data_IF_369682170927
#
_entry.id   IF_369682170927
#
_cell.length_a   1.000
_cell.length_b   1.000
_cell.length_c   1.000
_cell.angle_alpha   90.00
_cell.angle_beta   90.00
_cell.angle_gamma   90.00
#
_symmetry.space_group_name_H-M   'P 1'
#
loop_
_entity.id
_entity.type
_entity.pdbx_description
1 polymer ?
#
# COMPACT_ATOMS: atom_id res chain seq x y z
N UNK A 1 -7.52 22.28 47.65
CA UNK A 1 -6.69 21.05 47.32
C UNK A 1 -6.87 21.00 45.88
N UNK A 2 -5.71 21.28 45.35
CA UNK A 2 -5.41 20.63 43.66
C UNK A 2 -5.16 19.26 43.70
N UNK A 3 -6.07 18.69 43.03
CA UNK A 3 -5.77 17.57 42.46
C UNK A 3 -4.55 17.27 41.73
N UNK A 4 -3.72 16.73 41.84
CA UNK A 4 -2.58 16.33 40.81
C UNK A 4 -3.12 15.97 39.74
N UNK A 5 -3.05 16.45 38.50
CA UNK A 5 -3.19 16.25 37.24
C UNK A 5 -2.26 15.11 36.62
N UNK A 6 -3.02 13.75 37.06
CA UNK A 6 -1.90 12.69 36.87
C UNK A 6 -1.89 12.37 35.41
N UNK A 7 -0.48 12.34 34.82
CA UNK A 7 -0.45 11.89 33.38
C UNK A 7 -1.12 10.89 32.73
N UNK A 8 -2.21 11.06 32.32
CA UNK A 8 -3.27 10.42 31.93
C UNK A 8 -2.41 10.13 30.42
N UNK A 9 -2.59 8.40 30.10
CA UNK A 9 -1.78 8.34 29.16
C UNK A 9 -3.06 8.47 27.88
N UNK A 10 -2.84 9.36 26.68
CA UNK A 10 -3.51 9.66 25.79
C UNK A 10 -4.00 8.51 24.89
N UNK A 11 -5.36 8.44 24.83
CA UNK A 11 -5.68 6.84 24.44
C UNK A 11 -5.26 7.61 22.29
N UNK A 12 -5.36 8.70 22.49
CA UNK A 12 -4.85 8.49 20.56
C UNK A 12 -3.78 7.99 20.06
N UNK A 13 -2.66 7.23 21.27
CA UNK A 13 -1.64 6.34 20.78
C UNK A 13 -2.24 4.85 20.96
N UNK A 14 -3.24 4.56 21.71
CA UNK A 14 -3.76 3.57 21.53
C UNK A 14 -3.76 3.26 19.53
N UNK A 15 -4.87 4.15 19.51
CA UNK A 15 -5.60 4.31 18.64
C UNK A 15 -4.26 4.28 17.23
N UNK A 16 -3.14 4.70 17.42
CA UNK A 16 -2.14 4.87 16.73
C UNK A 16 -1.53 3.17 16.30
N UNK A 17 -1.54 2.68 17.86
CA UNK A 17 -1.40 1.13 17.52
C UNK A 17 -2.05 -0.15 17.21
N UNK A 18 -3.11 0.46 17.27
CA UNK A 18 -4.08 -0.24 16.51
C UNK A 18 -4.68 -0.14 14.79
N UNK A 19 -4.58 0.67 14.64
CA UNK A 19 -4.44 1.36 13.39
C UNK A 19 -3.33 0.40 12.53
N UNK A 20 -1.72 0.92 13.40
CA UNK A 20 -0.31 0.34 12.84
C UNK A 20 -0.89 -1.29 12.38
N UNK A 21 -1.19 -1.79 13.67
CA UNK A 21 -1.72 -3.08 13.51
C UNK A 21 -2.26 -3.80 12.24
N UNK A 22 -3.39 -3.31 12.24
CA UNK A 22 -4.61 -3.23 10.92
C UNK A 22 -4.18 -2.94 9.65
N UNK A 23 -2.84 -1.82 9.46
CA UNK A 23 -2.33 -2.30 8.60
C UNK A 23 -1.18 -3.01 8.42
N UNK A 24 -0.64 -3.95 8.95
CA UNK A 24 0.69 -5.03 9.31
C UNK A 24 -0.63 -6.26 9.12
N UNK A 25 -1.74 -6.44 9.43
CA UNK A 25 -2.56 -7.73 8.81
C UNK A 25 -3.30 -7.11 7.52
N UNK A 26 -3.92 -6.39 7.09
CA UNK A 26 -4.47 -6.35 5.97
C UNK A 26 -3.51 -6.05 4.82
N UNK A 27 -2.31 -5.05 4.93
CA UNK A 27 -1.41 -5.14 3.95
C UNK A 27 -0.73 -6.24 3.78
N UNK A 28 -0.23 -7.09 4.78
CA UNK A 28 0.61 -8.54 4.59
C UNK A 28 -0.25 -9.42 4.22
N UNK A 29 -1.60 -9.63 4.41
CA UNK A 29 -2.60 -10.43 4.15
C UNK A 29 -3.09 -10.55 2.52
N UNK A 30 -2.87 -8.99 2.17
CA UNK A 30 -3.70 -8.45 1.05
C UNK A 30 -2.63 -8.45 -0.37
N UNK A 31 -1.31 -8.14 0.06
CA UNK A 31 -0.21 -7.85 -0.77
C UNK A 31 0.95 -8.00 -0.79
N UNK A 32 1.78 -8.35 0.41
CA UNK A 32 3.06 -8.21 0.92
C UNK A 32 2.82 -9.75 1.32
N UNK A 33 2.54 -10.89 1.85
CA UNK A 33 2.54 -11.65 2.37
C UNK A 33 1.95 -13.04 0.72
N UNK A 34 0.81 -12.65 0.77
CA UNK A 34 0.45 -13.14 -1.13
C UNK A 34 0.53 -14.07 -1.70
N UNK A 35 2.03 -13.27 -2.70
CA UNK A 35 2.91 -13.69 -3.12
C UNK A 35 3.66 -14.99 -3.35
N UNK A 36 3.78 -15.52 -1.91
CA UNK A 36 4.92 -16.90 -1.73
C UNK A 36 3.17 -18.07 -1.54
N UNK A 37 2.00 -17.40 -1.52
CA UNK A 37 0.68 -18.82 -1.89
C UNK A 37 0.62 -18.98 -3.61
N UNK A 38 1.33 -18.14 -4.01
CA UNK A 38 0.92 -18.29 -5.88
C UNK A 38 1.49 -19.31 -6.35
N UNK A 39 3.25 -19.85 -6.16
CA UNK A 39 3.41 -21.24 -6.35
C UNK A 39 2.58 -22.41 -6.13
N UNK A 40 2.42 -22.43 -4.91
CA UNK A 40 1.61 -23.89 -4.62
C UNK A 40 -0.02 -23.69 -4.90
N UNK A 41 -0.72 -22.32 -5.11
CA UNK A 41 -1.81 -22.52 -5.56
C UNK A 41 -1.94 -22.69 -7.08
N UNK A 42 -0.66 -22.46 -8.00
CA UNK A 42 -0.82 -22.75 -9.08
C UNK A 42 -0.59 -23.72 -9.49
N UNK A 43 -0.04 -24.95 -8.72
CA UNK A 43 0.45 -25.61 -8.64
C UNK A 43 -0.60 -26.77 -8.39
N UNK A 44 -1.17 -26.63 -7.49
CA UNK A 44 -2.95 -27.15 -6.60
C UNK A 44 -3.68 -26.88 -8.43
N UNK A 45 -3.84 -25.83 -8.75
CA UNK A 45 -4.67 -25.70 -10.01
C UNK A 45 -4.50 -26.46 -11.42
N UNK A 46 -3.06 -26.60 -12.07
CA UNK A 46 -2.50 -27.56 -12.87
C UNK A 46 -3.07 -28.82 -12.44
N UNK A 47 -2.49 -29.57 -11.26
CA UNK A 47 -3.27 -30.99 -10.88
C UNK A 47 -4.58 -31.06 -11.07
N UNK A 48 -5.32 -30.39 -10.18
CA UNK A 48 -6.88 -30.47 -10.97
C UNK A 48 -7.32 -30.30 -12.25
N UNK A 49 -6.37 -29.92 -13.13
CA UNK A 49 -6.88 -29.57 -14.92
C UNK A 49 -7.58 -28.05 -14.93
N UNK A 50 -7.57 -27.30 -13.73
CA UNK A 50 -8.56 -26.41 -14.27
C UNK A 50 -7.86 -24.99 -14.79
N UNK A 51 -6.48 -24.97 -14.83
CA UNK A 51 -5.51 -23.85 -15.36
C UNK A 51 -4.45 -25.39 -16.43
N UNK A 52 -3.41 -24.54 -17.27
CA UNK A 52 -2.50 -25.00 -18.19
C UNK A 52 -1.32 -24.62 -17.77
N UNK A 53 -0.13 -24.85 -17.69
CA UNK A 53 1.39 -24.81 -17.82
C UNK A 53 1.25 -23.03 -18.43
N UNK A 54 0.34 -22.82 -19.64
CA UNK A 54 0.63 -21.40 -20.73
C UNK A 54 -0.43 -20.35 -19.68
N UNK A 55 -1.25 -20.59 -18.48
CA UNK A 55 -2.07 -20.05 -18.32
C UNK A 55 -2.40 -19.48 -17.04
N UNK A 56 -1.93 -20.44 -15.85
CA UNK A 56 -0.93 -20.18 -14.64
C UNK A 56 -1.25 -19.28 -14.07
N UNK A 57 0.18 -18.48 -14.48
CA UNK A 57 0.62 -16.97 -14.07
C UNK A 57 -0.19 -16.19 -15.00
N UNK A 58 -0.98 -16.11 -15.92
CA UNK A 58 -1.66 -14.88 -16.12
C UNK A 58 -3.06 -14.81 -15.10
N UNK A 59 -3.22 -16.45 -14.51
CA UNK A 59 -4.57 -16.18 -13.56
C UNK A 59 -3.96 -15.62 -12.14
N UNK A 60 -2.84 -15.91 -12.02
CA UNK A 60 -1.91 -15.09 -10.39
C UNK A 60 -1.93 -13.53 -10.58
N UNK A 61 -1.43 -13.47 -11.65
CA UNK A 61 -1.59 -11.60 -12.48
C UNK A 61 -2.82 -11.09 -12.71
N UNK A 62 -3.78 -11.51 -12.67
CA UNK A 62 -4.77 -10.86 -13.27
C UNK A 62 -5.76 -10.73 -11.78
N UNK A 63 -5.34 -11.82 -10.66
CA UNK A 63 -6.24 -11.88 -9.76
C UNK A 63 -5.40 -10.67 -8.74
N UNK A 64 -3.81 -10.99 -8.63
CA UNK A 64 -2.78 -9.49 -7.61
C UNK A 64 -3.21 -8.35 -8.54
N UNK A 65 -3.88 -8.06 -9.74
CA UNK A 65 -3.79 -6.92 -10.33
C UNK A 65 -5.69 -6.34 -10.01
N UNK A 66 -6.69 -7.37 -9.86
CA UNK A 66 -7.76 -7.29 -9.44
C UNK A 66 -7.73 -6.71 -7.89
N UNK A 67 -6.42 -6.98 -7.05
CA UNK A 67 -6.80 -6.97 -5.21
C UNK A 67 -6.45 -5.26 -5.46
N UNK A 68 -5.97 -4.51 -6.52
CA UNK A 68 -5.48 -3.61 -6.82
C UNK A 68 -6.11 -2.30 -7.28
N UNK A 69 -6.85 -3.09 -8.18
CA UNK A 69 -7.68 -1.84 -8.74
C UNK A 69 -9.27 -1.60 -7.99
N UNK A 70 -9.75 -2.83 -7.47
CA UNK A 70 -10.68 -2.76 -6.71
C UNK A 70 -10.39 -2.07 -5.42
N UNK A 71 -9.54 -1.90 -4.70
CA UNK A 71 -8.52 -1.58 -3.73
C UNK A 71 -8.65 0.17 -3.56
N UNK A 72 -8.32 0.77 -4.93
CA UNK A 72 -8.39 1.63 -5.72
C UNK A 72 -9.86 2.21 -5.55
N UNK A 73 -10.45 1.44 -6.49
CA UNK A 73 -12.36 1.92 -6.69
C UNK A 73 -13.17 1.85 -5.21
N UNK A 74 -13.04 0.83 -4.57
CA UNK A 74 -13.51 0.80 -2.75
C UNK A 74 -13.21 1.69 -2.07
N UNK A 75 -11.86 2.37 -2.36
CA UNK A 75 -11.26 3.36 -1.43
C UNK A 75 -11.56 5.07 -1.62
N UNK A 76 -12.02 5.31 -3.07
CA UNK A 76 -12.91 6.07 -3.56
C UNK A 76 -13.94 6.49 -2.91
N UNK A 77 -15.11 5.00 -2.92
CA UNK A 77 -16.39 5.06 -2.94
C UNK A 77 -16.65 5.36 -0.97
N UNK A 78 -16.01 4.39 -0.58
CA UNK A 78 -15.72 4.32 1.23
C UNK A 78 -15.49 5.81 1.62
N UNK A 79 -14.54 6.45 0.93
CA UNK A 79 -14.09 7.85 1.09
C UNK A 79 -15.16 8.93 1.05
N UNK A 80 -16.43 8.68 0.51
CA UNK A 80 -18.10 9.33 0.29
C UNK A 80 -18.33 8.80 1.82
N UNK A 81 -18.84 7.89 2.07
CA UNK A 81 -19.68 6.99 2.99
C UNK A 81 -18.72 6.96 4.47
N UNK A 82 -17.63 7.74 4.56
CA UNK A 82 -16.89 7.37 6.06
C UNK A 82 -17.74 7.83 7.39
N UNK A 83 -17.71 9.04 6.54
CA UNK A 83 -18.53 10.28 7.55
C UNK A 83 -19.66 9.88 8.18
N UNK A 84 -20.42 9.44 7.24
CA UNK A 84 -21.70 8.31 8.03
C UNK A 84 -21.95 6.97 8.55
N UNK A 85 -20.64 6.23 8.34
CA UNK A 85 -20.67 5.06 9.22
C UNK A 85 -19.51 4.99 9.93
N UNK A 86 -19.02 5.80 10.19
CA UNK A 86 -17.90 6.00 11.24
C UNK A 86 -16.53 4.58 10.34
N UNK A 87 -15.26 5.04 11.22
CA UNK A 87 -13.99 4.27 10.77
C UNK A 87 -14.13 2.84 11.28
N UNK A 88 -14.38 2.62 12.54
CA UNK A 88 -14.75 1.86 13.64
C UNK A 88 -15.46 0.73 13.32
N UNK A 89 -16.65 1.04 12.56
CA UNK A 89 -17.55 0.28 11.78
C UNK A 89 -17.01 -0.88 10.00
N UNK A 90 -16.75 0.52 9.71
CA UNK A 90 -16.01 0.25 8.14
C UNK A 90 -14.81 -0.60 8.08
N UNK A 91 -13.97 -0.79 9.61
CA UNK A 91 -13.27 -1.39 9.58
C UNK A 91 -13.26 -2.68 9.83
N UNK A 92 -14.12 -2.92 11.22
CA UNK A 92 -14.83 -4.17 11.03
C UNK A 92 -15.34 -4.94 10.24
N UNK A 93 -16.32 -4.07 9.68
CA UNK A 93 -17.08 -5.55 7.70
C UNK A 93 -15.75 -5.24 7.01
N UNK A 94 -14.61 -4.43 7.10
CA UNK A 94 -12.96 -4.89 6.11
C UNK A 94 -12.78 -5.94 7.01
N UNK A 95 -12.52 -6.22 8.40
CA UNK A 95 -12.09 -8.06 8.91
C UNK A 95 -12.72 -8.85 8.73
N UNK A 96 -13.97 -8.83 8.54
CA UNK A 96 -14.90 -9.79 8.44
C UNK A 96 -14.92 -10.14 7.24
N UNK A 97 -14.56 -9.28 5.90
CA UNK A 97 -14.37 -9.12 4.57
C UNK A 97 -12.87 -10.17 4.36
N UNK A 98 -11.94 -9.38 4.39
CA UNK A 98 -10.40 -10.13 4.83
C UNK A 98 -10.35 -11.36 5.11
N UNK A 99 -10.91 -11.88 6.45
CA UNK A 99 -11.14 -13.32 6.87
C UNK A 99 -11.89 -14.08 6.06
N UNK A 100 -13.05 -13.88 5.71
CA UNK A 100 -13.83 -14.44 4.68
C UNK A 100 -13.00 -14.89 3.42
N UNK A 101 -12.42 -13.42 3.27
CA UNK A 101 -11.82 -13.74 1.76
C UNK A 101 -11.09 -14.80 1.51
N UNK A 102 -10.05 -14.97 2.64
CA UNK A 102 -9.20 -15.78 2.75
C UNK A 102 -9.42 -17.16 3.06
N UNK A 103 -10.52 -18.01 3.74
CA UNK A 103 -11.26 -18.60 4.07
C UNK A 103 -11.78 -19.23 2.86
N UNK A 104 -12.52 -18.11 1.98
CA UNK A 104 -12.81 -18.56 0.57
C UNK A 104 -12.04 -18.88 -0.52
N UNK A 105 -10.76 -18.15 -0.44
CA UNK A 105 -9.44 -18.58 -1.06
C UNK A 105 -8.67 -20.03 -0.62
N UNK A 106 -8.82 -20.70 0.25
CA UNK A 106 -8.73 -21.63 0.77
C UNK A 106 -9.64 -23.03 -0.14
N UNK A 107 -11.32 -22.80 -0.50
CA UNK A 107 -11.45 -23.76 -1.19
C UNK A 107 -11.03 -23.66 -2.32
N UNK A 108 -10.58 -22.50 -3.19
CA UNK A 108 -10.68 -22.40 -4.81
C UNK A 108 -10.15 -23.80 -5.14
N UNK A 109 -10.84 -24.03 -5.91
CA UNK A 109 -10.22 -25.11 -7.38
C UNK A 109 -10.20 -24.40 -8.74
N UNK A 110 -10.49 -23.28 -9.39
CA UNK A 110 -10.53 -22.92 -10.56
C UNK A 110 -10.37 -21.04 -10.18
N UNK A 111 -10.17 -21.06 -11.93
CA UNK A 111 -9.18 -19.42 -11.54
C UNK A 111 -10.38 -18.48 -11.07
N UNK A 112 -11.64 -18.46 -11.32
CA UNK A 112 -12.81 -17.84 -11.25
C UNK A 112 -12.65 -17.70 -9.25
N UNK A 113 -12.62 -18.60 -8.34
CA UNK A 113 -12.25 -18.38 -7.13
C UNK A 113 -10.96 -17.78 -6.40
N UNK A 114 -9.56 -17.88 -7.46
CA UNK A 114 -8.93 -16.63 -7.40
C UNK A 114 -9.35 -15.60 -7.65
N UNK A 115 -10.34 -14.94 -8.66
CA UNK A 115 -10.66 -13.90 -8.92
C UNK A 115 -11.67 -13.32 -7.67
N UNK A 116 -12.16 -14.27 -7.58
CA UNK A 116 -13.72 -13.89 -6.08
C UNK A 116 -12.68 -13.51 -5.19
N UNK A 117 -11.82 -13.85 -4.80
CA UNK A 117 -10.66 -14.00 -3.46
C UNK A 117 -10.42 -12.63 -3.33
N UNK A 118 -9.34 -12.57 -4.43
CA UNK A 118 -8.76 -11.07 -4.76
C UNK A 118 -9.69 -9.92 -4.90
N UNK A 119 -10.79 -10.14 -5.36
CA UNK A 119 -11.91 -8.66 -5.44
C UNK A 119 -12.03 -8.56 -4.10
N UNK A 120 -12.62 -9.80 -2.96
CA UNK A 120 -12.73 -9.73 -1.42
C UNK A 120 -11.40 -8.68 -0.64
N UNK A 121 -10.25 -9.26 -1.02
CA UNK A 121 -9.42 -8.98 -0.74
C UNK A 121 -8.96 -7.19 -0.98
N UNK A 122 -9.26 -6.65 -2.15
CA UNK A 122 -9.67 -5.58 -2.87
C UNK A 122 -10.23 -4.72 -2.02
N UNK A 123 -11.59 -5.19 -1.74
CA UNK A 123 -12.43 -4.57 -0.97
C UNK A 123 -12.25 -4.55 0.56
N UNK A 124 -11.50 -5.36 1.13
CA UNK A 124 -10.85 -5.37 2.41
C UNK A 124 -10.07 -4.20 2.72
N UNK A 125 -8.76 -3.84 1.86
CA UNK A 125 -8.17 -2.89 1.97
C UNK A 125 -8.39 -1.35 1.45
N UNK A 126 -9.82 -1.37 1.22
CA UNK A 126 -10.23 -0.41 0.66
C UNK A 126 -11.48 0.26 2.44
N UNK A 127 -11.43 -1.09 2.82
CA UNK A 127 -12.36 -0.61 4.31
C UNK A 127 -11.25 -0.80 5.45
N UNK A 128 -9.95 -1.55 5.46
CA UNK A 128 -8.98 -1.25 6.21
C UNK A 128 -7.64 -0.68 6.01
N UNK A 129 -7.65 -0.40 5.18
CA UNK A 129 -6.20 0.30 4.46
C UNK A 129 -6.12 1.71 5.00
N UNK A 130 -5.10 2.64 3.99
CA UNK A 130 -4.64 3.50 3.97
C UNK A 130 -5.62 4.57 4.46
N UNK A 131 -5.99 4.76 3.41
CA UNK A 131 -7.40 5.92 3.66
C UNK A 131 -8.18 5.94 5.09
N UNK A 132 -8.67 5.04 5.44
CA UNK A 132 -9.73 5.06 6.76
C UNK A 132 -8.28 5.49 8.20
N UNK A 133 -7.29 4.75 8.11
CA UNK A 133 -6.45 5.03 9.22
C UNK A 133 -6.38 6.47 8.70
N UNK A 134 -5.89 6.99 7.55
CA UNK A 134 -5.35 8.70 7.51
C UNK A 134 -7.05 9.11 8.10
N UNK A 135 -8.34 9.34 8.17
CA UNK A 135 -8.91 10.01 8.74
C UNK A 135 -9.23 9.72 9.99
N UNK A 136 -9.06 8.43 10.59
CA UNK A 136 -9.15 8.31 11.72
C UNK A 136 -7.82 9.01 12.68
N UNK A 137 -6.58 8.52 11.98
CA UNK A 137 -5.69 9.45 12.70
C UNK A 137 -5.94 11.10 12.47
N UNK A 138 -6.76 11.61 11.55
CA UNK A 138 -6.82 12.81 11.46
C UNK A 138 -8.17 13.32 12.63
N UNK A 139 -9.02 12.73 13.29
CA UNK A 139 -9.64 12.73 13.89
C UNK A 139 -9.12 12.83 15.42
N UNK A 140 -8.11 12.41 15.95
CA UNK A 140 -7.26 12.35 17.08
C UNK A 140 -5.78 13.15 17.41
N UNK A 141 -5.34 13.51 15.77
CA UNK A 141 -3.82 13.92 16.15
C UNK A 141 -4.09 15.67 15.28
N UNK A 142 -3.85 16.43 15.94
CA UNK A 142 -3.82 17.84 14.71
C UNK A 142 -2.00 18.37 14.94
N UNK A 143 -1.42 18.54 16.14
CA UNK A 143 -0.08 18.86 16.01
C UNK A 143 1.08 18.01 15.81
N UNK A 144 0.63 16.74 16.38
CA UNK A 144 1.38 15.21 16.02
C UNK A 144 0.89 14.22 14.82
N UNK A 145 0.30 14.74 14.31
CA UNK A 145 -0.12 13.83 12.74
C UNK A 145 0.35 13.29 11.82
N UNK A 146 1.50 14.31 11.89
CA UNK A 146 2.40 13.62 10.88
C UNK A 146 3.30 12.26 11.32
N UNK A 147 3.91 12.76 12.79
CA UNK A 147 4.14 11.45 13.94
C UNK A 147 3.70 10.35 13.70
N UNK A 148 2.35 10.86 13.79
CA UNK A 148 1.22 9.54 14.19
C UNK A 148 1.12 8.59 12.85
N UNK A 149 0.91 9.45 12.02
CA UNK A 149 0.46 9.33 10.48
C UNK A 149 1.88 8.16 10.10
N UNK A 150 3.28 8.94 10.32
CA UNK A 150 4.47 7.84 9.91
C UNK A 150 4.07 6.40 10.56
N UNK A 151 3.99 6.47 11.74
CA UNK A 151 4.40 5.30 12.26
C UNK A 151 3.29 4.65 11.87
N UNK A 152 1.97 5.36 11.87
CA UNK A 152 0.60 4.17 11.38
C UNK A 152 1.17 3.34 9.90
N UNK A 153 1.52 4.28 9.15
CA UNK A 153 2.33 3.79 7.82
C UNK A 153 3.70 2.58 7.52
N UNK A 154 4.04 2.97 8.76
CA UNK A 154 5.38 1.34 8.56
C UNK A 154 4.49 -0.06 8.93
N UNK A 155 3.59 0.26 9.47
CA UNK A 155 2.56 -1.02 9.25
C UNK A 155 2.63 -1.45 7.91
N UNK A 156 2.19 -0.50 7.11
CA UNK A 156 2.65 -1.68 5.61
C UNK A 156 3.50 -2.26 5.40
N UNK A 157 4.69 -1.85 5.57
CA UNK A 157 5.79 -2.25 5.17
C UNK A 157 5.89 -3.73 6.02
N UNK A 158 6.05 -3.47 7.42
CA UNK A 158 5.90 -4.60 8.47
C UNK A 158 5.06 -5.77 7.93
N UNK A 159 3.94 -5.76 8.07
CA UNK A 159 2.94 -7.10 7.07
C UNK A 159 3.91 -7.27 5.77
N UNK A 160 4.19 -6.66 4.96
CA UNK A 160 4.44 -7.17 4.11
C UNK A 160 5.98 -8.01 4.20
N UNK A 161 7.02 -7.77 5.28
CA UNK A 161 8.12 -8.18 5.79
C UNK A 161 7.45 -9.62 6.77
N UNK A 162 7.17 -9.08 7.89
CA UNK A 162 6.15 -10.54 8.90
C UNK A 162 5.53 -11.55 8.15
N UNK A 163 4.38 -11.13 7.42
CA UNK A 163 3.63 -12.44 6.84
C UNK A 163 4.80 -13.53 5.76
N UNK A 164 5.08 -13.09 4.76
CA UNK A 164 5.85 -14.06 3.77
C UNK A 164 6.98 -15.20 5.05
N UNK A 165 7.16 -14.79 5.70
CA UNK A 165 8.23 -15.03 6.85
C UNK A 165 7.28 -15.94 7.62
N UNK A 166 6.27 -15.49 8.10
CA UNK A 166 5.33 -16.68 8.97
C UNK A 166 4.46 -17.36 8.08
N UNK A 167 4.08 -17.44 6.83
CA UNK A 167 3.51 -17.90 6.00
C UNK A 167 4.32 -18.74 5.43
N UNK A 168 5.31 -18.98 4.32
CA UNK A 168 6.65 -20.02 4.15
C UNK A 168 6.08 -21.29 5.01
N UNK A 169 6.22 -21.27 6.43
CA UNK A 169 6.81 -22.66 7.15
C UNK A 169 5.26 -23.52 7.44
N UNK A 170 4.10 -22.37 7.71
CA UNK A 170 2.67 -22.98 7.74
C UNK A 170 2.24 -23.60 6.11
N UNK A 171 2.46 -23.04 4.94
CA UNK A 171 2.56 -23.58 3.86
C UNK A 171 3.50 -25.29 3.56
N UNK A 172 4.60 -25.23 4.42
CA UNK A 172 5.51 -26.03 4.48
C UNK A 172 4.65 -27.58 5.10
N UNK A 173 4.39 -27.04 6.29
CA UNK A 173 4.04 -28.10 7.26
C UNK A 173 2.14 -28.68 7.26
N UNK A 174 1.53 -27.60 6.49
CA UNK A 174 0.04 -27.85 7.07
C UNK A 174 -0.47 -27.76 5.54
N UNK A 175 0.41 -27.10 4.14
CA UNK A 175 0.04 -27.05 2.80
C UNK A 175 -0.74 -25.44 2.92
N UNK A 176 -1.02 -24.71 1.35
CA UNK A 176 -1.57 -23.56 1.42
C UNK A 176 -2.81 -23.49 2.38
N UNK A 177 -3.67 -24.41 1.99
CA UNK A 177 -5.32 -23.87 2.01
C UNK A 177 -5.23 -23.80 3.77
N UNK A 178 -4.69 -24.83 4.58
CA UNK A 178 -4.78 -25.01 5.91
C UNK A 178 -3.98 -23.47 6.47
N UNK A 179 -2.86 -23.42 5.92
CA UNK A 179 -2.10 -22.02 6.14
C UNK A 179 -2.84 -20.21 5.98
N UNK A 180 -3.61 -20.97 5.02
CA UNK A 180 -4.70 -19.57 4.44
C UNK A 180 -5.92 -19.59 5.37
N UNK A 181 -6.31 -20.56 6.31
CA UNK A 181 -7.70 -20.53 7.08
C UNK A 181 -6.77 -20.26 8.74
N UNK A 182 -5.25 -20.84 8.94
CA UNK A 182 -4.74 -19.94 9.81
C UNK A 182 -4.49 -18.78 10.10
N UNK A 183 -4.18 -18.17 8.78
CA UNK A 183 -3.83 -16.46 8.87
C UNK A 183 -5.39 -16.07 8.90
N UNK A 184 -6.43 -16.42 8.41
CA UNK A 184 -7.40 -16.04 8.74
C UNK A 184 -8.21 -15.86 10.03
N UNK A 185 -7.95 -16.53 10.81
CA UNK A 185 -8.41 -16.63 12.61
C UNK A 185 -7.25 -15.39 13.35
N UNK A 186 -6.12 -14.97 12.54
CA UNK A 186 -5.62 -13.81 13.34
C UNK A 186 -6.42 -12.54 12.78
N UNK A 187 -7.35 -12.98 11.84
CA UNK A 187 -7.84 -11.48 11.29
C UNK A 187 -9.22 -11.42 12.40
N UNK A 188 -9.89 -12.45 13.04
CA UNK A 188 -11.24 -12.64 13.67
C UNK A 188 -10.92 -12.99 15.03
N UNK A 189 -9.70 -13.27 15.51
CA UNK A 189 -9.38 -13.43 16.55
C UNK A 189 -8.65 -12.30 17.24
N UNK A 190 -7.93 -11.81 16.60
CA UNK A 190 -7.27 -10.64 17.21
C UNK A 190 -7.57 -9.13 16.32
N UNK A 191 -7.14 -9.25 15.23
CA UNK A 191 -7.74 -8.11 14.69
C UNK A 191 -9.40 -7.61 14.96
N UNK A 192 -10.61 -8.02 14.66
CA UNK A 192 -11.67 -8.24 14.58
C UNK A 192 -12.23 -7.68 16.09
N UNK A 193 -11.98 -7.93 17.02
CA UNK A 193 -12.25 -7.62 18.65
C UNK A 193 -10.93 -6.44 18.84
N UNK A 194 -9.85 -5.94 18.75
CA UNK A 194 -9.21 -5.25 18.87
C UNK A 194 -10.11 -3.92 17.91
N UNK A 195 -10.40 -3.75 17.01
CA UNK A 195 -11.20 -2.73 16.44
C UNK A 195 -12.56 -2.58 16.83
N UNK A 196 -12.72 -3.53 17.12
CA UNK A 196 -15.04 -3.43 17.85
C UNK A 196 -14.32 -2.78 19.23
N UNK A 197 -13.63 -3.23 19.92
CA UNK A 197 -13.24 -2.78 21.31
C UNK A 197 -12.65 -1.51 21.54
N UNK A 198 -11.84 -1.42 20.64
CA UNK A 198 -10.23 -0.77 21.01
C UNK A 198 -10.93 0.93 19.79
N UNK A 199 -11.38 1.15 18.67
CA UNK A 199 -11.37 1.35 17.90
C UNK A 199 -12.15 2.58 18.35
N UNK A 200 -11.93 3.70 18.42
CA UNK A 200 -13.11 5.02 18.38
C UNK A 200 -12.86 6.18 17.34
N UNK A 201 -13.85 6.22 16.93
CA UNK A 201 -13.88 7.36 15.34
C UNK A 201 -13.43 8.60 15.83
N UNK A 202 -13.68 9.45 17.06
CA UNK A 202 -13.22 11.16 17.84
C UNK A 202 -13.03 10.77 19.17
N UNK A 203 -11.59 11.51 19.25
CA UNK A 203 -11.31 12.11 20.18
C UNK A 203 -12.28 12.55 21.76
N UNK A 204 -13.31 13.15 20.96
CA UNK A 204 -14.27 13.52 21.96
C UNK A 204 -15.27 12.13 22.65
N UNK A 205 -15.14 11.09 21.85
CA UNK A 205 -15.81 9.68 21.99
C UNK A 205 -15.86 8.98 23.10
N UNK A 206 -14.48 9.37 23.67
CA UNK A 206 -13.81 9.25 25.47
C UNK A 206 -13.64 10.37 25.68
N UNK A 207 -14.49 11.62 26.19
CA UNK A 207 -13.82 13.07 26.49
C UNK A 207 -12.47 13.25 26.15
N UNK A 208 -12.05 13.37 25.44
CA UNK A 208 -10.94 13.74 25.19
C UNK A 208 -10.64 14.84 24.21
N UNK A 209 -9.22 15.72 24.42
CA UNK A 209 -9.54 16.33 23.16
C UNK A 209 -7.95 16.29 22.20
N UNK A 210 -7.83 16.82 21.33
CA UNK A 210 -6.82 16.91 20.27
C UNK A 210 -5.42 16.71 21.04
N UNK A 211 -4.78 16.12 20.75
CA UNK A 211 -3.16 15.31 20.82
C UNK A 211 -2.85 15.77 22.88
N UNK A 212 -4.58 14.87 22.81
CA UNK A 212 -4.36 15.40 24.53
C UNK A 212 -4.17 16.57 25.35
N UNK A 213 -4.92 17.70 24.89
CA UNK A 213 -4.57 18.88 25.60
C UNK A 213 -5.33 18.84 26.48
N UNK A 214 -5.13 19.18 27.65
CA UNK A 214 -5.61 19.60 28.70
C UNK A 214 -6.53 20.87 28.73
N UNK A 215 -6.33 21.56 28.13
CA UNK A 215 -6.79 23.50 28.09
C UNK A 215 -8.53 23.22 27.13
N UNK A 216 -9.19 23.44 28.54
CA UNK A 216 -10.43 23.89 28.42
C UNK A 216 -10.60 25.58 28.64
N UNK A 217 -9.36 26.30 28.24
CA UNK A 217 -9.29 27.68 28.27
C UNK A 217 -8.96 27.72 26.70
N UNK A 218 -9.86 28.89 26.31
CA UNK A 218 -9.31 29.37 25.13
C UNK A 218 -10.65 29.13 23.83
N UNK A 219 -11.82 29.04 24.56
CA UNK A 219 -12.69 29.01 23.41
C UNK A 219 -13.75 30.02 23.09
N UNK A 220 -12.76 31.23 23.01
CA UNK A 220 -13.08 32.81 22.92
C UNK A 220 -12.18 33.26 21.82
N UNK A 221 -11.18 32.50 21.24
CA UNK A 221 -10.36 33.05 20.15
C UNK A 221 -9.75 31.91 19.20
N UNK A 222 -11.86 31.17 18.69
CA UNK A 222 -11.64 30.63 17.26
C UNK A 222 -11.41 31.64 16.71
N UNK A 223 -10.37 32.29 15.92
CA UNK A 223 -10.08 32.41 14.66
C UNK A 223 -10.89 31.63 13.85
N UNK A 224 -11.99 32.07 13.08
CA UNK A 224 -12.62 31.06 11.96
C UNK A 224 -11.23 30.19 11.59
N UNK A 225 -11.84 29.20 10.98
CA UNK A 225 -10.42 27.90 10.84
C UNK A 225 -9.95 28.68 9.46
N UNK A 226 -8.62 28.72 9.16
CA UNK A 226 -7.89 29.13 7.93
C UNK A 226 -8.98 28.75 6.92
N UNK A 227 -9.41 29.51 6.37
CA UNK A 227 -10.05 28.88 4.69
C UNK A 227 -9.05 28.13 4.27
N UNK A 228 -8.94 26.95 3.82
CA UNK A 228 -8.28 25.93 3.67
C UNK A 228 -8.44 26.08 1.68
N UNK A 229 -6.39 26.91 1.72
CA UNK A 229 -6.63 27.12 0.51
C UNK A 229 -6.28 26.34 -0.21
N UNK A 230 -6.15 26.40 -1.70
CA UNK A 230 -5.89 25.10 -2.91
C UNK A 230 -7.50 25.12 -3.58
N UNK A 231 -6.88 24.50 -4.53
CA UNK A 231 -8.27 24.03 -5.94
C UNK A 231 -9.17 22.99 -5.03
N UNK A 232 -10.68 23.45 -5.67
CA UNK A 232 -11.21 22.21 -5.57
C UNK A 232 -11.04 21.26 -6.60
N UNK A 233 -11.60 19.99 -6.69
CA UNK A 233 -11.83 19.11 -7.09
C UNK A 233 -11.73 19.22 -8.81
N UNK A 234 -12.80 19.80 -8.83
CA UNK A 234 -12.99 20.43 -10.50
C UNK A 234 -11.57 21.31 -11.13
N UNK A 235 -11.45 22.47 -10.38
CA UNK A 235 -10.39 22.72 -10.89
C UNK A 235 -8.64 21.99 -10.92
N UNK A 236 -8.57 21.09 -10.06
CA UNK A 236 -7.55 20.27 -10.25
C UNK A 236 -7.57 18.97 -11.55
N UNK A 237 -8.61 19.06 -12.04
CA UNK A 237 -9.39 17.83 -13.02
C UNK A 237 -8.59 19.10 -13.99
N UNK A 238 -9.06 20.18 -13.89
CA UNK A 238 -8.68 20.89 -15.47
C UNK A 238 -7.25 21.26 -15.47
N UNK A 239 -6.55 21.08 -14.38
CA UNK A 239 -4.75 20.94 -14.27
C UNK A 239 -3.84 20.56 -15.16
N UNK A 240 -3.40 20.28 -16.05
CA UNK A 240 -2.34 19.22 -16.48
C UNK A 240 -1.30 19.28 -15.86
N UNK A 241 -1.18 19.87 -14.28
CA UNK A 241 -0.38 19.10 -13.32
C UNK A 241 -1.15 17.85 -12.62
N UNK A 242 -2.09 17.94 -12.68
CA UNK A 242 -3.04 16.84 -12.16
C UNK A 242 -2.58 15.25 -12.94
N UNK A 243 -2.92 15.60 -13.86
CA UNK A 243 -2.69 14.63 -15.36
C UNK A 243 -1.42 14.22 -14.91
N UNK A 244 -0.22 14.55 -15.41
CA UNK A 244 1.56 14.36 -15.02
C UNK A 244 1.72 13.69 -13.73
N UNK A 245 1.38 14.55 -12.70
CA UNK A 245 1.28 14.01 -11.91
C UNK A 245 0.37 12.58 -11.54
N UNK A 246 -0.20 12.30 -12.03
CA UNK A 246 -1.25 10.91 -11.94
C UNK A 246 -0.64 9.84 -12.63
N UNK A 247 -0.15 10.59 -14.05
CA UNK A 247 0.67 9.76 -14.85
C UNK A 247 2.48 9.62 -14.53
N UNK A 248 2.73 9.99 -13.51
CA UNK A 248 3.84 9.84 -12.76
C UNK A 248 3.18 8.65 -11.71
N UNK A 249 2.31 8.74 -10.73
CA UNK A 249 2.00 8.23 -9.89
C UNK A 249 1.90 6.56 -10.41
N UNK A 250 0.95 6.63 -12.08
CA UNK A 250 0.51 5.23 -12.54
C UNK A 250 2.01 4.50 -13.34
N UNK A 251 3.35 5.38 -13.44
CA UNK A 251 4.15 4.60 -14.14
C UNK A 251 5.21 4.33 -12.79
N UNK A 252 5.60 4.71 -11.43
CA UNK A 252 5.75 4.70 -10.34
C UNK A 252 5.10 3.52 -9.78
N UNK A 253 4.30 3.11 -10.09
CA UNK A 253 2.99 2.03 -9.31
C UNK A 253 3.08 0.45 -9.72
N UNK A 254 3.01 0.71 -11.46
CA UNK A 254 3.41 -0.41 -12.45
C UNK A 254 4.61 -0.81 -11.65
N UNK A 255 6.25 -0.76 -11.65
CA UNK A 255 6.74 -1.48 -11.26
C UNK A 255 6.79 -1.98 -9.74
N UNK A 256 6.67 -0.73 -8.95
CA UNK A 256 6.11 -1.26 -6.94
C UNK A 256 5.56 -2.67 -7.09
N UNK A 257 3.77 -2.45 -7.68
CA UNK A 257 2.78 -3.31 -7.56
C UNK A 257 3.75 -4.86 -8.11
N UNK A 258 3.92 -4.47 -9.54
CA UNK A 258 4.41 -5.83 -9.81
C UNK A 258 5.28 -6.40 -9.26
N UNK A 259 6.37 -5.70 -8.78
CA UNK A 259 7.51 -6.19 -7.83
C UNK A 259 7.01 -6.83 -6.66
N UNK A 260 6.47 -6.39 -5.98
CA UNK A 260 5.43 -6.44 -4.84
C UNK A 260 4.83 -8.17 -4.88
N UNK A 261 4.32 -8.09 -6.29
CA UNK A 261 3.19 -9.57 -6.13
C UNK A 261 4.38 -10.40 -7.29
N UNK A 262 4.89 -10.30 -8.21
CA UNK A 262 4.95 -10.96 -9.23
C UNK A 262 6.87 -11.42 -8.63
N UNK A 263 7.44 -10.90 -7.64
CA UNK A 263 8.97 -10.93 -7.80
C UNK A 263 9.17 -12.53 -6.99
N UNK A 264 8.48 -12.69 -6.03
CA UNK A 264 8.69 -14.15 -5.43
C UNK A 264 8.11 -15.59 -6.72
N UNK A 265 7.63 -15.24 -7.19
CA UNK A 265 7.38 -15.98 -8.48
C UNK A 265 8.46 -15.70 -9.84
N UNK A 266 9.05 -14.78 -9.98
CA UNK A 266 10.12 -14.81 -10.88
C UNK A 266 11.46 -15.68 -10.11
N UNK A 267 11.96 -15.22 -9.15
CA UNK A 267 12.88 -15.44 -8.32
C UNK A 267 12.80 -17.02 -8.01
N UNK A 268 11.64 -17.56 -7.67
CA UNK A 268 11.86 -19.05 -8.51
C UNK A 268 11.65 -20.13 -9.41
N UNK A 269 11.00 -18.98 -10.39
CA UNK A 269 10.89 -19.47 -11.91
C UNK A 269 11.96 -19.39 -12.90
N UNK A 270 12.06 -18.02 -12.71
CA UNK A 270 13.60 -17.44 -13.74
C UNK A 270 14.93 -17.11 -13.26
N UNK A 271 15.04 -17.26 -11.75
CA UNK A 271 16.34 -17.01 -11.12
C UNK A 271 16.76 -18.44 -10.85
N UNK A 272 15.64 -19.52 -10.09
CA UNK A 272 16.06 -20.33 -9.96
C UNK A 272 16.17 -20.20 -8.08
N UNK A 273 16.09 -19.30 -7.24
CA UNK A 273 16.07 -19.46 -6.36
C UNK A 273 15.40 -20.41 -4.96
N UNK A 274 15.67 -20.92 -4.12
CA UNK A 274 14.53 -22.00 -2.96
C UNK A 274 13.22 -20.74 -2.71
N UNK A 275 12.55 -21.82 -2.32
CA UNK A 275 11.08 -20.50 -1.96
C UNK A 275 11.66 -19.91 -0.90
N UNK A 276 12.83 -20.45 0.45
CA UNK A 276 12.40 -19.72 1.52
C UNK A 276 13.42 -18.60 1.12
N UNK A 277 14.68 -18.63 0.02
CA UNK A 277 15.47 -17.87 0.01
C UNK A 277 14.17 -16.23 -0.91
N UNK A 278 13.53 -16.64 -1.46
CA UNK A 278 12.57 -16.43 -2.47
C UNK A 278 11.38 -15.35 -1.20
N UNK A 279 11.00 -16.05 -0.45
CA UNK A 279 10.39 -15.72 1.07
C UNK A 279 10.87 -14.48 1.66
N UNK A 280 12.39 -15.01 2.25
CA UNK A 280 13.34 -13.96 2.51
C UNK A 280 13.86 -12.44 1.85
N UNK A 281 13.88 -12.46 0.78
CA UNK A 281 14.16 -11.35 -0.33
C UNK A 281 12.68 -11.03 -0.29
N UNK A 282 11.54 -11.41 -0.56
CA UNK A 282 10.17 -10.46 -0.54
C UNK A 282 10.11 -9.72 0.67
N UNK A 283 10.66 -10.47 1.94
CA UNK A 283 10.44 -9.58 3.07
C UNK A 283 11.53 -8.56 3.42
N UNK A 284 12.73 -8.83 2.76
CA UNK A 284 14.18 -7.07 2.83
C UNK A 284 13.27 -6.47 1.85
N UNK A 285 12.69 -6.73 0.76
CA UNK A 285 11.88 -5.69 0.06
C UNK A 285 11.05 -4.79 0.98
N UNK A 286 10.57 -5.35 1.57
CA UNK A 286 9.53 -4.48 2.20
C UNK A 286 9.86 -3.91 3.64
N UNK A 287 11.29 -4.27 4.16
CA UNK A 287 11.85 -3.80 5.38
C UNK A 287 13.05 -3.01 4.89
N UNK A 288 13.01 -2.76 3.56
CA UNK A 288 13.97 -1.41 3.12
C UNK A 288 13.07 -0.85 2.79
N UNK A 289 11.88 -0.66 2.37
CA UNK A 289 10.92 0.47 1.92
C UNK A 289 10.73 0.61 3.20
N UNK A 290 10.35 0.54 4.61
CA UNK A 290 10.85 1.14 6.25
C UNK A 290 11.92 2.44 6.26
N UNK A 291 12.87 1.72 5.61
CA UNK A 291 13.95 2.82 5.68
C UNK A 291 13.91 3.85 4.10
N UNK A 292 13.21 3.63 3.24
CA UNK A 292 13.19 4.40 2.09
C UNK A 292 11.78 5.85 2.49
N UNK A 293 10.40 5.07 3.53
CA UNK A 293 10.07 6.27 4.11
C UNK A 293 10.49 7.52 5.09
N UNK A 294 11.62 7.03 6.07
CA UNK A 294 11.86 7.73 6.63
C UNK A 294 13.21 8.66 6.17
N UNK A 295 13.75 8.10 5.12
CA UNK A 295 15.17 8.47 4.46
C UNK A 295 14.61 9.67 3.63
N UNK A 296 13.52 9.59 2.47
CA UNK A 296 13.20 9.97 1.62
C UNK A 296 12.01 11.70 2.32
N UNK A 297 11.34 11.23 3.38
CA UNK A 297 10.71 12.04 3.91
C UNK A 297 11.46 12.98 4.85
N UNK A 298 12.65 12.53 5.34
CA UNK A 298 13.59 13.72 5.83
C UNK A 298 14.35 14.89 5.02
N UNK A 299 14.75 13.94 3.76
CA UNK A 299 14.84 14.98 2.49
C UNK A 299 13.84 15.57 1.72
N UNK A 300 13.07 15.73 2.47
CA UNK A 300 12.15 16.52 1.94
C UNK A 300 11.78 17.51 3.05
N UNK A 301 12.18 17.30 4.04
CA UNK A 301 12.16 18.68 5.26
C UNK A 301 13.60 19.50 4.49
N UNK A 302 14.45 18.98 3.78
CA UNK A 302 15.63 19.91 3.36
C UNK A 302 15.77 20.22 2.02
N UNK A 303 14.94 19.46 1.22
CA UNK A 303 15.08 19.55 -0.21
C UNK A 303 13.69 19.66 -0.86
N UNK A 304 13.44 21.17 -1.71
CA UNK A 304 12.22 20.50 -2.65
C UNK A 304 11.55 19.20 -3.00
N UNK A 305 10.63 18.90 -2.54
CA UNK A 305 10.03 17.27 -2.33
C UNK A 305 10.11 16.87 -4.33
N UNK A 306 10.13 18.06 -5.39
CA UNK A 306 9.95 17.85 -6.42
C UNK A 306 11.22 16.99 -6.70
N UNK A 307 12.55 17.88 -6.23
CA UNK A 307 13.94 17.01 -6.11
C UNK A 307 14.03 15.43 -5.73
N UNK A 308 13.80 15.60 -4.60
CA UNK A 308 13.58 14.30 -3.84
C UNK A 308 12.97 13.22 -4.33
N UNK A 309 11.83 13.78 -5.19
CA UNK A 309 11.21 12.31 -5.89
C UNK A 309 11.76 12.51 -7.60
N UNK A 310 12.70 13.00 -7.99
CA UNK A 310 13.52 12.66 -9.17
C UNK A 310 14.40 11.73 -8.57
N UNK A 311 15.27 12.13 -7.46
CA UNK A 311 16.44 11.46 -6.89
C UNK A 311 15.83 9.63 -6.41
N UNK A 312 14.39 9.58 -6.00
CA UNK A 312 14.07 8.54 -5.38
C UNK A 312 13.66 7.69 -6.68
N UNK A 313 12.97 8.09 -7.77
CA UNK A 313 12.51 7.60 -8.76
C UNK A 313 14.21 6.89 -10.13
N UNK A 314 15.31 7.67 -10.00
CA UNK A 314 16.12 7.34 -10.29
C UNK A 314 17.09 6.42 -9.61
N UNK A 315 17.17 6.42 -8.24
CA UNK A 315 17.67 5.12 -7.27
C UNK A 315 16.44 3.86 -7.64
N UNK A 316 15.43 3.94 -8.13
CA UNK A 316 14.59 3.13 -8.21
C UNK A 316 14.66 2.81 -9.44
N UNK A 317 14.68 3.57 -10.71
CA UNK A 317 14.57 3.00 -11.84
C UNK A 317 16.41 2.41 -12.32
N UNK A 318 17.86 2.96 -11.85
CA UNK A 318 18.95 1.98 -11.24
C UNK A 318 19.02 1.28 -11.33
N UNK A 319 18.03 0.74 -10.14
CA UNK A 319 18.09 -0.62 -9.37
C UNK A 319 17.59 -1.70 -10.41
N UNK A 320 16.40 -1.20 -11.04
CA UNK A 320 15.76 -2.35 -11.92
C UNK A 320 16.65 -2.48 -13.17
N UNK A 321 17.57 -1.54 -13.33
CA UNK A 321 18.50 -2.71 -14.42
C UNK A 321 18.97 -3.69 -14.16
N UNK A 322 18.98 -4.21 -13.28
CA UNK A 322 19.56 -5.36 -12.42
C UNK A 322 18.90 -6.20 -13.22
N UNK A 323 17.53 -6.18 -13.45
CA UNK A 323 16.36 -6.83 -13.73
C UNK A 323 16.52 -7.88 -15.41
N UNK A 324 17.65 -6.57 -16.30
CA UNK A 324 18.53 -6.69 -18.03
C UNK A 324 19.02 -8.24 -17.94
N UNK A 325 18.83 -9.30 -16.73
CA UNK A 325 19.50 -9.91 -17.02
C UNK A 325 20.89 -10.35 -16.12
N UNK A 326 21.34 -9.89 -14.88
CA UNK A 326 21.92 -8.86 -14.42
C UNK A 326 21.67 -9.72 -12.91
N UNK A 327 20.25 -10.44 -12.49
CA UNK A 327 19.83 -10.74 -11.24
C UNK A 327 20.67 -12.26 -11.15
N UNK A 328 21.40 -12.70 -10.21
CA UNK A 328 21.50 -14.05 -9.95
C UNK A 328 21.18 -13.98 -7.79
N UNK A 329 20.86 -15.22 -7.86
CA UNK A 329 21.21 -15.44 -6.16
C UNK A 329 22.33 -14.55 -5.58
N UNK A 330 23.46 -14.40 -5.94
CA UNK A 330 24.30 -13.56 -5.04
C UNK A 330 24.08 -12.00 -5.45
N UNK A 331 23.21 -11.28 -5.98
CA UNK A 331 23.48 -10.01 -6.62
C UNK A 331 21.94 -9.56 -5.93
N UNK A 332 20.98 -10.36 -5.55
CA UNK A 332 19.28 -9.81 -5.33
C UNK A 332 19.71 -9.04 -4.14
N UNK A 333 20.40 -8.13 -3.07
CA UNK A 333 20.30 -7.13 -2.41
C UNK A 333 21.22 -6.37 -3.26
N UNK A 334 21.69 -6.46 -3.83
CA UNK A 334 22.35 -5.02 -4.90
C UNK A 334 20.92 -4.53 -5.90
N UNK A 335 19.90 -5.04 -5.92
CA UNK A 335 18.70 -4.53 -6.40
C UNK A 335 17.63 -4.49 -5.33
N UNK A 336 17.34 -5.55 -4.18
CA UNK A 336 16.54 -5.48 -3.20
C UNK A 336 16.47 -3.79 -2.38
N UNK A 337 17.63 -3.43 -2.62
CA UNK A 337 18.23 -2.28 -1.16
C UNK A 337 17.92 -1.09 -1.93
N UNK A 338 18.47 -0.54 -2.82
CA UNK A 338 17.92 0.72 -3.68
C UNK A 338 16.21 0.61 -4.17
N UNK A 339 15.81 -0.51 -4.35
CA UNK A 339 14.38 -0.65 -5.08
C UNK A 339 13.72 -0.68 -3.82
N UNK A 340 14.01 -1.24 -2.88
CA UNK A 340 13.14 -0.87 -1.65
C UNK A 340 13.14 0.34 -0.67
N UNK A 341 14.18 1.41 -0.52
CA UNK A 341 14.10 2.13 -0.46
C UNK A 341 13.54 3.28 -1.46
N UNK A 342 13.51 3.01 -2.69
CA UNK A 342 12.42 4.17 -3.89
C UNK A 342 10.96 3.73 -3.50
N UNK A 343 10.79 2.51 -3.53
CA UNK A 343 9.10 2.05 -3.24
C UNK A 343 8.87 2.79 -1.84
N UNK A 344 9.55 2.77 -0.81
CA UNK A 344 8.96 3.42 0.27
C UNK A 344 9.31 4.65 0.29
N UNK A 345 10.04 5.79 -0.54
CA UNK A 345 10.20 6.83 -0.94
C UNK A 345 8.90 7.29 -1.49
N UNK A 346 8.49 6.50 -2.55
CA UNK A 346 7.69 6.79 -3.73
C UNK A 346 5.99 7.28 -2.96
N UNK A 347 5.96 6.45 -2.02
CA UNK A 347 4.67 6.94 -0.94
C UNK A 347 4.39 8.03 -0.45
N UNK A 348 5.41 8.31 0.24
CA UNK A 348 5.31 9.56 1.13
C UNK A 348 5.72 10.81 -0.26
N UNK A 349 6.24 10.57 -1.17
CA UNK A 349 6.62 11.80 -2.20
C UNK A 349 5.67 12.14 -2.85
N UNK A 350 4.68 11.01 -3.38
CA UNK A 350 3.52 11.08 -4.15
C UNK A 350 2.61 11.94 -3.07
N UNK A 351 2.01 12.11 -2.17
CA UNK A 351 1.26 12.91 -1.42
C UNK A 351 1.90 14.00 -1.31
N UNK A 352 3.04 14.04 -0.95
CA UNK A 352 3.47 15.59 -0.21
C UNK A 352 3.40 16.21 -1.61
N UNK A 353 3.62 15.93 -2.98
CA UNK A 353 3.43 16.48 -3.91
C UNK A 353 1.88 17.07 -4.58
N UNK A 354 1.24 16.02 -4.05
CA UNK A 354 -0.17 16.18 -4.33
C UNK A 354 -0.94 17.39 -3.48
N UNK A 355 -0.27 17.55 -2.63
CA UNK A 355 -0.46 18.50 -1.17
C UNK A 355 0.30 19.93 -1.43
N UNK A 356 1.45 19.97 -2.20
CA UNK A 356 2.01 20.94 -2.28
C UNK A 356 1.57 21.66 -3.77
N UNK A 357 0.82 20.62 -4.50
CA UNK A 357 0.62 21.35 -5.87
C UNK A 357 -0.59 21.74 -5.94
N UNK A 358 -1.56 21.40 -5.01
CA UNK A 358 -3.32 22.05 -4.87
C UNK A 358 -3.79 22.25 -3.74
N UNK A 359 -2.94 22.15 -2.82
CA UNK A 359 -3.07 22.70 -1.23
C UNK A 359 -4.14 22.00 -0.38
N UNK A 360 -5.52 22.59 0.74
CA UNK A 360 -5.52 21.60 1.21
C UNK A 360 -7.28 21.67 1.23
N UNK A 361 -7.93 22.50 0.22
CA UNK A 361 -9.36 22.52 0.05
C UNK A 361 -9.79 21.62 -0.31
N UNK A 362 -9.99 20.56 -1.21
CA UNK A 362 -10.48 19.53 -1.52
C UNK A 362 -9.61 18.16 -1.39
N UNK A 363 -8.63 18.24 -1.02
CA UNK A 363 -7.32 17.14 -1.05
C UNK A 363 -7.53 15.66 -0.98
N UNK A 364 -8.04 15.78 0.04
CA UNK A 364 -9.43 14.15 0.32
C UNK A 364 -9.74 13.62 -1.36
N UNK A 365 -10.35 14.37 -1.60
CA UNK A 365 -10.90 14.17 -3.70
C UNK A 365 -9.54 13.51 -4.15
N UNK A 366 -8.89 15.02 -4.11
CA UNK A 366 -7.93 15.04 -5.29
C UNK A 366 -6.82 13.96 -5.35
N UNK A 367 -6.39 13.39 -3.77
CA UNK A 367 -5.29 12.26 -3.40
C UNK A 367 -6.36 10.95 -3.60
N UNK A 368 -7.57 10.69 -3.38
CA UNK A 368 -8.31 9.77 -3.53
C UNK A 368 -8.04 9.56 -5.68
N UNK A 369 -8.05 10.04 -6.45
CA UNK A 369 -8.16 10.25 -7.27
C UNK A 369 -6.56 9.67 -8.28
N UNK A 370 -5.58 10.36 -7.63
CA UNK A 370 -4.32 10.37 -7.53
C UNK A 370 -4.03 8.80 -7.07
N UNK A 371 -4.82 8.02 -6.63
CA UNK A 371 -4.62 7.05 -5.93
C UNK A 371 -5.06 5.75 -6.71
N UNK A 372 -6.38 6.27 -7.26
CA UNK A 372 -7.44 5.42 -8.29
C UNK A 372 -6.23 5.12 -9.27
N UNK A 373 -5.50 6.65 -10.14
CA UNK A 373 -5.13 6.16 -11.13
C UNK A 373 -3.41 5.54 -10.88
N UNK A 374 -2.92 5.58 -9.27
CA UNK A 374 -1.44 5.00 -9.26
C UNK A 374 -2.10 3.30 -9.07
N UNK A 375 -3.33 3.01 -8.51
CA UNK A 375 -3.72 1.19 -8.52
C UNK A 375 -4.07 0.82 -9.44
N UNK A 376 -4.40 1.68 -10.68
CA UNK A 376 -4.72 1.16 -12.05
C UNK A 376 -3.52 1.05 -13.11
N UNK A 377 -2.34 1.87 -12.35
CA UNK A 377 -0.88 1.36 -12.63
C UNK A 377 -0.18 0.09 -12.66
N UNK A 378 -0.48 -0.27 -11.02
CA UNK A 378 -0.34 -1.35 -10.53
C UNK A 378 -1.00 -2.55 -11.23
N UNK A 379 -2.59 -2.19 -11.54
CA UNK A 379 -3.15 -3.04 -12.11
C UNK A 379 -2.49 -3.94 -13.26
N UNK A 380 -2.27 -2.52 -14.51
CA UNK A 380 -1.34 -2.97 -15.68
C UNK A 380 -0.18 -3.81 -15.21
N UNK A 381 0.66 -3.41 -14.02
CA UNK A 381 1.35 -3.71 -13.69
C UNK A 381 1.64 -5.52 -13.75
N UNK A 382 0.73 -6.13 -12.64
CA UNK A 382 0.69 -7.50 -12.34
C UNK A 382 -0.31 -7.73 -13.30
N UNK A 383 -1.10 -7.69 -14.09
CA UNK A 383 -1.61 -8.15 -15.40
C UNK A 383 -0.84 -8.61 -16.59
N UNK A 384 -0.10 -7.18 -17.00
CA UNK A 384 1.04 -7.72 -18.33
C UNK A 384 2.02 -8.23 -17.95
N UNK A 385 2.64 -8.66 -16.54
CA UNK A 385 3.98 -9.89 -16.45
C UNK A 385 2.86 -10.84 -16.03
N UNK A 386 1.73 -10.87 -15.52
CA UNK A 386 1.46 -12.31 -15.51
C UNK A 386 1.09 -13.05 -17.28
N UNK A 387 0.55 -12.45 -18.01
CA UNK A 387 -0.08 -12.62 -19.45
C UNK A 387 1.61 -12.91 -19.97
N UNK A 388 2.49 -11.84 -19.91
CA UNK A 388 4.28 -12.00 -20.67
C UNK A 388 4.47 -13.56 -19.77
N UNK A 389 4.28 -13.97 -18.45
CA UNK A 389 4.95 -15.13 -18.32
C UNK A 389 4.29 -15.79 -18.99
N UNK A 390 2.79 -16.03 -18.88
CA UNK A 390 2.44 -17.28 -19.52
C UNK A 390 2.69 -17.67 -20.82
N UNK A 391 2.91 -16.43 -21.64
CA UNK A 391 3.09 -16.62 -22.99
C UNK A 391 4.54 -16.92 -23.38
N UNK A 392 5.84 -16.94 -22.17
CA UNK A 392 7.16 -17.63 -22.30
C UNK A 392 7.07 -18.37 -21.51
N UNK A 393 6.31 -19.82 -21.50
CA UNK A 393 5.92 -20.82 -20.50
C UNK A 393 6.64 -20.22 -19.01
N UNK A 394 6.01 -19.51 -18.60
CA UNK A 394 6.20 -19.42 -16.89
C UNK A 394 7.94 -18.89 -17.01
N UNK A 395 8.44 -18.05 -17.82
CA UNK A 395 9.61 -17.47 -18.06
C UNK A 395 9.30 -15.68 -17.95
N UNK A 396 9.48 -15.24 -16.55
CA UNK A 396 9.35 -13.40 -16.11
C UNK A 396 10.38 -12.94 -16.87
N UNK A 397 11.58 -13.46 -17.62
CA UNK A 397 12.45 -12.49 -18.04
C UNK A 397 11.88 -10.90 -18.93
N UNK A 398 11.24 -11.10 -20.41
CA UNK A 398 10.46 -10.77 -20.54
C UNK A 398 9.53 -9.34 -20.28
N UNK A 399 8.63 -10.09 -19.13
CA UNK A 399 7.54 -8.95 -18.09
C UNK A 399 8.70 -8.13 -17.24
N UNK A 400 10.03 -8.51 -16.84
CA UNK A 400 10.92 -8.21 -15.86
C UNK A 400 11.56 -6.60 -16.46
N UNK A 401 11.94 -6.99 -17.87
CA UNK A 401 12.27 -5.97 -18.86
C UNK A 401 11.11 -4.63 -19.06
N UNK A 402 9.83 -5.06 -19.21
CA UNK A 402 8.83 -3.99 -18.79
C UNK A 402 8.84 -3.39 -18.00
N UNK A 403 9.08 -3.97 -16.31
CA UNK A 403 9.18 -3.42 -15.34
C UNK A 403 10.43 -2.08 -15.21
N UNK A 404 11.46 -2.40 -16.25
CA UNK A 404 12.52 -1.44 -16.14
C UNK A 404 12.09 -0.03 -17.06
N UNK A 405 11.40 -0.71 -18.19
CA UNK A 405 10.98 0.05 -19.00
C UNK A 405 10.28 1.43 -18.01
N UNK A 406 9.36 0.81 -17.61
CA UNK A 406 7.74 1.72 -16.96
C UNK A 406 8.73 2.62 -15.80
N UNK A 407 9.61 1.85 -15.53
CA UNK A 407 10.71 2.57 -14.35
C UNK A 407 11.26 3.80 -14.83
N UNK A 408 12.01 3.91 -15.83
CA UNK A 408 12.49 4.28 -16.93
C UNK A 408 11.38 5.88 -17.04
N UNK A 409 10.65 4.96 -17.36
CA UNK A 409 9.54 6.33 -18.23
C UNK A 409 8.75 6.94 -17.03
N UNK A 410 8.59 6.64 -15.33
CA UNK A 410 8.60 7.02 -14.20
C UNK A 410 9.72 8.31 -13.92
N UNK A 411 10.80 7.78 -13.56
CA UNK A 411 11.97 8.59 -14.05
C UNK A 411 11.72 9.64 -14.85
N UNK A 412 11.45 9.58 -16.16
CA UNK A 412 11.35 10.82 -16.73
C UNK A 412 10.46 11.82 -16.80
N UNK A 413 9.25 10.70 -16.36
CA UNK A 413 8.09 11.88 -15.82
C UNK A 413 8.20 12.66 -15.23
N UNK A 414 8.95 12.55 -13.98
CA UNK A 414 9.72 13.31 -12.91
C UNK A 414 10.06 14.55 -13.26
N UNK A 415 10.64 14.77 -14.41
CA UNK A 415 11.53 15.70 -14.93
C UNK A 415 9.99 16.86 -15.67
N UNK A 416 9.26 16.15 -16.13
CA UNK A 416 7.51 16.84 -16.44
C UNK A 416 6.92 17.59 -15.06
N UNK A 417 6.62 16.80 -14.21
CA UNK A 417 6.67 17.36 -13.03
C UNK A 417 7.29 18.38 -12.27
N UNK A 418 8.43 18.40 -12.45
CA UNK A 418 9.15 19.81 -12.08
C UNK A 418 9.10 21.25 -12.86
N UNK A 419 9.03 20.87 -14.20
CA UNK A 419 9.27 21.81 -15.22
C UNK A 419 7.60 22.68 -14.77
N UNK A 420 6.41 21.80 -15.04
CA UNK A 420 5.08 22.29 -14.58
C UNK A 420 4.88 22.88 -13.23
N UNK A 421 5.53 22.36 -12.16
CA UNK A 421 5.15 22.67 -10.79
C UNK A 421 5.57 24.31 -10.92
N UNK A 422 7.07 24.05 -11.25
CA UNK A 422 7.87 25.51 -11.64
C UNK A 422 6.66 26.75 -12.00
N UNK A 423 5.84 26.32 -13.56
CA UNK A 423 5.48 27.14 -14.16
C UNK A 423 3.93 27.35 -13.06
N UNK A 424 3.38 27.05 -12.44
CA UNK A 424 2.37 26.79 -11.32
C UNK A 424 2.77 28.32 -10.31
N UNK A 425 3.83 27.69 -9.52
CA UNK A 425 4.61 28.51 -8.61
C UNK A 425 4.49 30.03 -9.19
N UNK A 426 4.66 30.27 -10.22
CA UNK A 426 4.83 31.72 -10.76
C UNK A 426 3.73 32.58 -11.28
N UNK A 427 2.44 31.24 -11.72
CA UNK A 427 1.14 32.00 -12.23
C UNK A 427 0.30 32.08 -10.22
N UNK A 428 0.45 31.68 -9.59
CA UNK A 428 -0.47 31.99 -8.63
C UNK A 428 0.40 32.85 -7.33
#
# INVERSE_FOLDING_TARGET
MTETNKNRFFYGWIIVGISTFSLVISNGLSIGGLPVFYKPIQEDLLNLGTVTAQTKDAVTGLAAGLTFLLAGIFSFVIGQIIHKIGARWLMAAGCLVLGSGLVFYSFATKPLDVYLSHSMLGLSLGLVGVLIQTVLISNWFRRRRGLAMGIVLTGTSFGGALIPVAATPLIANYGWRTALQILSLLVWVLLLPAVIFLVRDKAQDVGANFDGDSSTADSTNIKTPPTLSGYTFGEALKSPVFWVLGLCAALIFYPIFTISQQFNLYLQNTVGVSKEAASVAQSLLFVTSVGGKFLFGWLCDRFPTRKVIMICCGVMFLSTLMLLGFLTPGTIFIFLIPFGLGYGGTFVLIQLLTVESFGLRDIGKILGAITLIETFGGFLGSVSTGRLASANNGDYTLAFYGVTIAAGLAFLSTFLVNILSKKHETLS
#
